data_IF_706262685922
#
_entry.id   IF_706262685922
#
_cell.length_a   1.000
_cell.length_b   1.000
_cell.length_c   1.000
_cell.angle_alpha   90.00
_cell.angle_beta   90.00
_cell.angle_gamma   90.00
#
_symmetry.space_group_name_H-M   'P 1'
#
loop_
_entity.id
_entity.type
_entity.pdbx_description
1 polymer ?
#
# COMPACT_ATOMS: atom_id res chain seq x y z
N UNK A 1 24.73 -33.49 -72.64
CA UNK A 1 24.09 -33.56 -70.94
C UNK A 1 24.74 -32.58 -70.60
N UNK A 2 24.19 -31.26 -70.25
CA UNK A 2 24.05 -30.71 -68.94
C UNK A 2 23.44 -29.36 -68.86
N UNK A 3 22.20 -29.19 -68.97
CA UNK A 3 21.78 -28.05 -68.52
C UNK A 3 21.42 -27.65 -66.83
N UNK A 4 22.77 -27.14 -66.41
CA UNK A 4 22.35 -26.39 -65.17
C UNK A 4 21.53 -25.29 -65.30
N UNK A 5 20.25 -25.37 -64.89
CA UNK A 5 19.03 -24.00 -64.43
C UNK A 5 19.43 -23.17 -63.28
N UNK A 6 20.23 -22.32 -63.61
CA UNK A 6 20.59 -21.18 -62.49
C UNK A 6 19.10 -20.44 -62.42
N UNK A 7 18.42 -21.23 -61.28
CA UNK A 7 17.48 -19.97 -60.65
C UNK A 7 18.04 -18.96 -59.77
N UNK A 8 18.01 -17.93 -60.32
CA UNK A 8 18.76 -16.71 -59.99
C UNK A 8 17.26 -16.01 -58.94
N UNK A 9 16.97 -16.46 -57.75
CA UNK A 9 16.25 -15.52 -56.86
C UNK A 9 16.22 -14.07 -56.36
N UNK A 10 15.76 -13.41 -57.07
CA UNK A 10 16.32 -12.00 -57.13
C UNK A 10 15.07 -11.34 -56.16
N UNK A 11 15.77 -11.79 -54.73
CA UNK A 11 14.76 -11.09 -52.77
C UNK A 11 14.74 -9.79 -53.77
N UNK A 12 13.95 -9.06 -53.84
CA UNK A 12 13.36 -7.33 -53.73
C UNK A 12 14.15 -6.87 -52.98
N UNK A 13 15.06 -5.86 -52.72
CA UNK A 13 15.84 -5.23 -51.54
C UNK A 13 14.86 -4.71 -50.80
N UNK A 14 13.97 -3.93 -51.18
CA UNK A 14 12.41 -3.54 -50.53
C UNK A 14 11.98 -4.47 -49.64
N UNK A 15 11.70 -5.83 -49.80
CA UNK A 15 11.26 -6.64 -48.63
C UNK A 15 12.08 -7.45 -47.61
N UNK A 16 13.76 -6.75 -48.16
CA UNK A 16 14.57 -7.06 -47.09
C UNK A 16 15.02 -6.13 -45.82
N UNK A 17 14.26 -5.04 -46.02
CA UNK A 17 13.94 -3.89 -44.99
C UNK A 17 13.19 -4.13 -44.46
N UNK A 18 11.97 -4.21 -45.09
CA UNK A 18 10.66 -4.27 -44.22
C UNK A 18 10.70 -5.83 -42.64
N UNK A 19 11.68 -6.71 -43.60
CA UNK A 19 11.95 -7.87 -42.50
C UNK A 19 12.75 -7.23 -41.14
N UNK A 20 13.90 -6.66 -41.62
CA UNK A 20 14.78 -6.30 -40.27
C UNK A 20 14.16 -5.19 -39.44
N UNK A 21 13.13 -4.51 -40.06
CA UNK A 21 12.49 -3.41 -39.34
C UNK A 21 11.35 -3.76 -38.69
N UNK A 22 10.76 -5.16 -39.08
CA UNK A 22 9.59 -5.79 -38.39
C UNK A 22 10.19 -6.39 -36.75
N UNK A 23 11.64 -7.28 -37.29
CA UNK A 23 12.33 -7.68 -36.26
C UNK A 23 12.92 -7.00 -35.30
N UNK A 24 13.04 -5.80 -35.54
CA UNK A 24 13.85 -4.68 -34.45
C UNK A 24 12.69 -4.55 -33.73
N UNK A 25 11.33 -4.10 -34.30
CA UNK A 25 10.21 -3.82 -33.60
C UNK A 25 9.88 -4.79 -32.41
N UNK A 26 10.28 -6.07 -33.03
CA UNK A 26 9.20 -7.44 -32.36
C UNK A 26 10.31 -7.65 -31.18
N UNK A 27 11.93 -7.58 -31.00
CA UNK A 27 12.86 -7.29 -30.24
C UNK A 27 12.71 -6.37 -29.04
N UNK A 28 12.34 -5.03 -29.51
CA UNK A 28 12.17 -4.04 -28.67
C UNK A 28 10.66 -4.14 -27.13
N UNK A 29 9.73 -5.29 -28.53
CA UNK A 29 8.24 -5.17 -27.72
C UNK A 29 8.86 -6.39 -26.46
N UNK A 30 9.44 -7.68 -26.97
CA UNK A 30 9.49 -8.47 -25.75
C UNK A 30 10.51 -7.64 -24.74
N UNK A 31 11.64 -7.55 -24.87
CA UNK A 31 12.48 -6.81 -24.09
C UNK A 31 11.90 -5.81 -22.93
N UNK A 32 10.99 -5.05 -23.53
CA UNK A 32 9.76 -4.33 -22.83
C UNK A 32 8.61 -4.68 -21.83
N UNK A 33 8.46 -6.48 -22.34
CA UNK A 33 7.12 -6.99 -21.96
C UNK A 33 8.35 -8.12 -20.53
N UNK A 34 9.29 -8.12 -20.75
CA UNK A 34 10.08 -8.79 -19.76
C UNK A 34 10.79 -8.00 -18.56
N UNK A 35 10.97 -6.47 -19.02
CA UNK A 35 11.24 -5.32 -17.88
C UNK A 35 9.78 -5.41 -17.63
N UNK A 36 8.67 -5.25 -17.56
CA UNK A 36 7.49 -4.95 -17.35
C UNK A 36 7.40 -6.43 -16.12
N UNK A 37 7.47 -7.36 -16.78
CA UNK A 37 7.38 -9.08 -15.67
C UNK A 37 8.05 -9.11 -15.10
N UNK A 38 9.53 -8.32 -14.72
CA UNK A 38 10.31 -7.83 -13.64
C UNK A 38 9.85 -7.09 -12.70
N UNK A 39 9.84 -6.12 -12.74
CA UNK A 39 8.95 -4.93 -12.50
C UNK A 39 7.84 -5.51 -11.42
N UNK A 40 6.89 -5.78 -11.24
CA UNK A 40 5.82 -6.50 -10.99
C UNK A 40 6.50 -8.00 -9.33
N UNK A 41 6.89 -8.29 -10.17
CA UNK A 41 7.51 -9.67 -9.11
C UNK A 41 8.02 -9.15 -7.88
N UNK A 42 8.93 -7.93 -8.30
CA UNK A 42 9.74 -7.26 -7.16
C UNK A 42 8.74 -6.43 -6.52
N UNK A 43 7.89 -5.83 -7.06
CA UNK A 43 6.77 -4.71 -6.34
C UNK A 43 5.78 -5.62 -5.10
N UNK A 44 5.31 -6.81 -5.61
CA UNK A 44 4.43 -7.65 -5.36
C UNK A 44 5.35 -7.86 -3.92
N UNK A 45 6.69 -8.14 -4.28
CA UNK A 45 7.60 -8.99 -2.83
C UNK A 45 7.79 -7.85 -1.54
N UNK A 46 7.77 -6.70 -2.06
CA UNK A 46 8.10 -5.67 -0.95
C UNK A 46 7.06 -5.14 -0.77
N UNK A 47 5.41 -5.17 -1.62
CA UNK A 47 4.56 -4.99 -0.46
C UNK A 47 4.04 -5.86 -0.09
N UNK A 48 4.13 -7.22 0.05
CA UNK A 48 4.30 -8.45 1.44
C UNK A 48 5.21 -7.95 2.18
N UNK A 49 6.30 -7.60 2.46
CA UNK A 49 7.01 -7.35 3.57
C UNK A 49 6.70 -6.47 4.34
N UNK A 50 6.09 -5.01 3.58
CA UNK A 50 5.52 -4.08 4.31
C UNK A 50 4.47 -4.34 4.79
N UNK A 51 3.50 -5.10 4.60
CA UNK A 51 2.29 -5.75 5.41
C UNK A 51 2.43 -6.74 6.58
N UNK A 52 3.64 -7.32 6.18
CA UNK A 52 4.05 -8.69 7.65
C UNK A 52 4.78 -8.04 8.62
N UNK A 53 5.61 -6.08 8.06
CA UNK A 53 6.34 -5.41 9.15
C UNK A 53 5.23 -4.90 9.73
N UNK A 54 4.04 -4.26 9.43
CA UNK A 54 2.74 -3.28 9.97
C UNK A 54 1.99 -4.33 10.93
N UNK A 55 2.09 -5.63 10.44
CA UNK A 55 1.07 -6.80 11.40
C UNK A 55 2.01 -6.80 12.97
N UNK A 56 3.44 -7.13 12.77
CA UNK A 56 4.33 -7.41 14.00
C UNK A 56 4.53 -6.09 14.11
N UNK A 57 4.73 -4.74 13.96
CA UNK A 57 4.41 -3.75 14.69
C UNK A 57 3.07 -3.20 15.23
N UNK A 58 1.95 -3.76 14.63
CA UNK A 58 1.15 -3.45 15.43
C UNK A 58 0.59 -4.39 16.10
N UNK A 59 1.39 -5.67 16.22
CA UNK A 59 0.95 -6.77 17.83
C UNK A 59 1.69 -5.98 18.66
N UNK A 60 3.03 -5.87 18.56
CA UNK A 60 4.34 -5.10 19.29
C UNK A 60 3.29 -3.83 19.97
N UNK A 61 2.84 -2.88 19.24
CA UNK A 61 1.90 -1.49 19.95
C UNK A 61 0.86 -2.32 21.05
N UNK A 62 0.32 -2.89 20.31
CA UNK A 62 -0.67 -4.10 21.06
C UNK A 62 -0.22 -4.01 22.29
N UNK A 63 0.42 -5.22 22.51
CA UNK A 63 1.06 -5.72 24.03
C UNK A 63 1.54 -4.07 24.53
N UNK A 64 2.25 -3.80 24.35
CA UNK A 64 2.55 -2.42 25.06
C UNK A 64 1.48 -1.52 25.85
N UNK A 65 0.64 -1.64 24.99
CA UNK A 65 -0.63 -0.89 25.10
C UNK A 65 -1.26 -1.34 26.51
N UNK A 66 -1.16 -3.02 26.62
CA UNK A 66 -1.48 -3.57 27.04
C UNK A 66 -1.22 -3.93 28.55
N UNK A 67 0.32 -4.24 28.38
CA UNK A 67 0.81 -4.06 29.66
C UNK A 67 1.09 -2.86 30.44
N UNK A 68 1.34 -1.96 29.75
CA UNK A 68 1.40 -0.27 30.31
C UNK A 68 0.15 0.33 30.62
N UNK A 69 -0.64 -0.13 30.09
CA UNK A 69 -2.31 0.51 30.38
C UNK A 69 -2.69 0.85 32.07
N UNK A 70 -2.23 0.27 33.15
CA UNK A 70 -2.41 0.38 34.16
C UNK A 70 -1.22 1.00 34.97
N UNK A 71 0.13 0.85 34.24
CA UNK A 71 1.38 1.85 35.11
C UNK A 71 1.33 3.10 34.83
N UNK A 72 0.76 3.11 33.68
CA UNK A 72 0.78 4.99 33.19
C UNK A 72 0.02 5.84 33.72
N UNK A 73 -0.65 5.91 35.13
CA UNK A 73 -1.66 6.59 35.83
C UNK A 73 -1.54 7.79 35.54
N UNK A 74 -0.58 9.08 35.52
CA UNK A 74 -0.41 10.18 34.69
C UNK A 74 -1.26 10.25 33.19
N UNK A 75 -1.16 9.29 32.27
CA UNK A 75 -1.26 9.61 30.87
C UNK A 75 -1.56 8.37 30.65
N UNK A 76 -2.97 7.46 31.08
CA UNK A 76 -3.45 6.56 30.78
C UNK A 76 -4.18 6.31 28.67
N UNK A 77 -4.05 7.89 28.67
CA UNK A 77 -4.86 8.13 26.95
C UNK A 77 -3.71 7.24 25.74
N UNK A 78 -2.21 7.27 26.52
CA UNK A 78 -1.21 6.73 25.44
C UNK A 78 -0.82 5.44 25.41
N UNK A 79 -1.27 4.37 26.61
CA UNK A 79 -1.56 3.05 26.45
C UNK A 79 -2.91 2.46 25.28
N UNK A 80 -4.00 3.30 25.79
CA UNK A 80 -5.10 3.15 25.20
C UNK A 80 -5.47 3.86 23.32
N UNK A 81 -4.30 4.63 23.05
CA UNK A 81 -4.17 4.74 22.09
C UNK A 81 -3.29 3.83 21.08
N UNK A 82 -2.12 3.30 21.76
CA UNK A 82 -1.33 2.45 21.39
C UNK A 82 -2.20 0.84 20.54
N UNK A 83 -3.46 0.83 21.64
CA UNK A 83 -4.27 -0.34 21.93
C UNK A 83 -5.55 -0.16 20.42
N UNK A 84 -5.88 0.80 20.25
CA UNK A 84 -6.84 1.33 19.46
C UNK A 84 -6.23 1.56 17.87
N UNK A 85 -5.34 2.37 18.19
CA UNK A 85 -4.37 2.38 16.66
C UNK A 85 -3.86 0.85 16.34
N UNK A 86 -3.43 0.17 17.00
CA UNK A 86 -2.87 -1.67 16.22
C UNK A 86 -4.10 -2.13 15.98
N UNK A 87 -5.63 -2.12 17.08
CA UNK A 87 -7.07 -2.37 16.46
C UNK A 87 -7.31 -1.99 14.79
N UNK A 88 -7.28 -0.60 14.69
CA UNK A 88 -7.99 -0.15 13.87
C UNK A 88 -6.71 -0.61 12.35
N UNK A 89 -5.51 -0.54 12.25
CA UNK A 89 -4.73 -0.79 11.69
C UNK A 89 -4.59 -2.40 10.79
N UNK A 90 -4.45 -3.51 11.82
CA UNK A 90 -5.23 -4.72 11.65
C UNK A 90 -6.62 -4.96 11.29
N UNK A 91 -7.84 -4.47 11.41
CA UNK A 91 -9.12 -4.17 10.43
C UNK A 91 -8.82 -3.67 9.41
N UNK A 92 -8.18 -2.56 9.16
CA UNK A 92 -8.37 -1.86 8.18
C UNK A 92 -7.20 -3.12 6.85
N UNK A 93 -6.34 -3.60 7.50
CA UNK A 93 -5.74 -4.44 6.45
C UNK A 93 -6.05 -5.69 5.98
N UNK A 94 -6.96 -6.20 7.29
CA UNK A 94 -7.95 -7.37 7.22
C UNK A 94 -8.78 -7.03 6.02
N UNK A 95 -9.63 -5.24 5.80
CA UNK A 95 -10.88 -4.95 5.02
C UNK A 95 -9.97 -5.12 3.68
N UNK A 96 -8.34 -4.41 3.82
CA UNK A 96 -8.08 -4.50 2.24
C UNK A 96 -8.01 -5.83 1.29
N UNK A 97 -7.53 -6.89 2.23
CA UNK A 97 -7.59 -7.93 1.48
C UNK A 97 -8.53 -8.58 1.55
N UNK A 98 -9.68 -8.70 1.67
CA UNK A 98 -11.08 -9.13 1.47
C UNK A 98 -11.32 -8.50 0.29
N UNK A 99 -11.48 -6.99 0.16
CA UNK A 99 -12.08 -6.42 -0.35
C UNK A 99 -11.20 -6.44 -1.85
N UNK A 100 -9.37 -6.72 -1.37
CA UNK A 100 -8.42 -6.60 -2.58
C UNK A 100 -9.17 -8.38 -3.66
N UNK A 101 -9.09 -8.93 -2.63
CA UNK A 101 -9.14 -10.33 -2.86
C UNK A 101 -10.83 -10.66 -3.54
N UNK A 102 -11.91 -9.98 -3.29
CA UNK A 102 -13.37 -10.00 -3.82
C UNK A 102 -13.17 -9.10 -4.99
N UNK A 103 -12.27 -8.53 -5.45
CA UNK A 103 -12.30 -7.07 -6.19
C UNK A 103 -11.79 -8.04 -7.48
N UNK A 104 -10.44 -8.91 -6.80
CA UNK A 104 -9.61 -9.69 -7.98
C UNK A 104 -10.76 -11.06 -8.59
N UNK A 105 -11.24 -11.55 -7.75
CA UNK A 105 -11.91 -12.49 -8.15
C UNK A 105 -13.41 -11.90 -8.99
N UNK A 106 -13.98 -11.04 -8.42
CA UNK A 106 -14.83 -10.76 -9.24
C UNK A 106 -14.39 -9.58 -11.03
N UNK A 107 -12.91 -9.40 -11.13
CA UNK A 107 -12.61 -9.00 -12.23
C UNK A 107 -11.87 -9.98 -13.21
N UNK A 108 -11.66 -11.28 -12.74
CA UNK A 108 -11.90 -13.04 -12.85
C UNK A 108 -13.06 -13.47 -13.29
N UNK A 109 -14.33 -13.04 -12.66
CA UNK A 109 -15.31 -13.56 -13.24
C UNK A 109 -16.22 -12.52 -13.69
N UNK A 110 -15.81 -11.56 -14.54
CA UNK A 110 -16.19 -10.38 -15.30
C UNK A 110 -16.98 -11.02 -16.53
N UNK A 111 -17.25 -12.01 -16.41
CA UNK A 111 -17.86 -12.66 -18.06
C UNK A 111 -19.40 -12.12 -17.91
N UNK A 112 -20.08 -12.14 -17.34
CA UNK A 112 -21.79 -11.94 -16.78
C UNK A 112 -22.64 -10.86 -16.02
N UNK A 113 -23.55 -9.99 -16.32
CA UNK A 113 -24.17 -9.37 -15.58
C UNK A 113 -23.56 -8.02 -14.96
N UNK A 114 -23.87 -6.72 -15.45
CA UNK A 114 -22.83 -5.81 -15.12
C UNK A 114 -23.38 -4.47 -14.26
N UNK A 115 -24.64 -4.82 -13.80
CA UNK A 115 -25.10 -3.72 -12.67
C UNK A 115 -24.83 -4.04 -11.06
N UNK A 116 -24.91 -5.33 -10.91
CA UNK A 116 -25.25 -5.71 -9.26
C UNK A 116 -23.52 -5.81 -8.91
N UNK A 117 -22.77 -5.64 -9.92
CA UNK A 117 -20.98 -5.58 -9.61
C UNK A 117 -21.04 -4.01 -9.72
N UNK A 118 -20.94 -3.26 -9.99
CA UNK A 118 -20.80 -1.85 -9.63
C UNK A 118 -20.85 -1.47 -8.32
N UNK A 119 -22.43 -1.54 -7.85
CA UNK A 119 -22.46 -1.66 -6.68
C UNK A 119 -21.96 -1.95 -5.36
N UNK A 120 -21.55 -3.27 -5.34
CA UNK A 120 -20.23 -3.88 -4.74
C UNK A 120 -18.99 -3.07 -4.63
N UNK A 121 -18.55 -2.75 -5.51
CA UNK A 121 -17.38 -1.99 -5.68
C UNK A 121 -17.47 -0.41 -5.27
N UNK A 122 -18.20 0.18 -5.84
CA UNK A 122 -18.72 1.71 -4.83
C UNK A 122 -18.80 1.17 -3.29
N UNK A 123 -20.12 0.49 -2.63
CA UNK A 123 -19.72 0.20 -0.72
C UNK A 123 -18.57 -0.51 -0.92
N UNK A 124 -17.34 -1.17 -1.27
CA UNK A 124 -16.08 -1.47 -0.98
C UNK A 124 -15.28 0.38 -0.84
N UNK A 125 -15.53 0.72 -1.98
CA UNK A 125 -14.45 2.00 -1.62
C UNK A 125 -15.11 2.83 -0.71
N UNK A 126 -16.04 2.90 -0.30
CA UNK A 126 -16.68 3.84 0.41
C UNK A 126 -16.25 3.23 1.99
N UNK A 127 -16.32 2.13 2.15
CA UNK A 127 -15.82 1.62 3.52
C UNK A 127 -15.18 1.85 3.23
N UNK A 128 -14.05 1.82 2.84
CA UNK A 128 -12.43 1.80 2.86
C UNK A 128 -11.55 3.31 3.02
N UNK A 129 -12.37 4.54 2.45
CA UNK A 129 -12.30 5.87 2.22
C UNK A 129 -12.53 6.20 4.11
N UNK A 130 -14.17 5.93 4.28
CA UNK A 130 -14.40 5.93 5.87
C UNK A 130 -13.49 5.56 6.90
N UNK A 131 -12.96 3.85 6.47
CA UNK A 131 -12.11 3.65 7.47
C UNK A 131 -10.91 4.56 7.69
N UNK A 132 -10.37 4.59 6.61
CA UNK A 132 -9.30 5.47 6.75
C UNK A 132 -8.98 6.93 6.96
N UNK A 133 -10.37 7.55 6.93
CA UNK A 133 -10.93 8.84 7.24
C UNK A 133 -11.01 8.68 9.15
N UNK A 134 -11.39 7.28 9.50
CA UNK A 134 -11.49 7.28 10.94
C UNK A 134 -9.97 6.92 11.73
N UNK A 135 -8.63 6.12 10.86
CA UNK A 135 -7.73 5.99 11.50
C UNK A 135 -6.94 7.40 12.09
N UNK A 136 -7.13 8.09 10.03
CA UNK A 136 -6.47 9.37 10.31
C UNK A 136 -6.77 10.26 11.76
N UNK A 137 -7.83 10.68 11.95
CA UNK A 137 -8.94 11.17 13.17
C UNK A 137 -8.10 10.50 14.36
N UNK A 138 -7.98 9.56 14.78
CA UNK A 138 -7.36 8.75 15.79
C UNK A 138 -5.86 8.55 15.33
N UNK A 139 -5.30 9.10 14.81
CA UNK A 139 -3.64 8.81 14.74
C UNK A 139 -3.38 10.59 15.09
N UNK A 140 -4.15 11.32 14.39
CA UNK A 140 -4.17 13.19 15.16
C UNK A 140 -4.10 13.44 16.25
N UNK A 141 -5.34 12.32 16.98
CA UNK A 141 -5.31 12.64 18.49
C UNK A 141 -4.94 11.83 19.46
N UNK A 142 -3.80 11.02 18.71
CA UNK A 142 -2.71 10.71 19.63
C UNK A 142 -1.40 11.65 18.97
N UNK A 143 -0.99 11.70 17.90
CA UNK A 143 -0.21 13.00 18.13
C UNK A 143 -0.30 14.11 19.01
N UNK A 144 -1.10 14.86 19.10
CA UNK A 144 -1.85 15.63 20.24
C UNK A 144 -1.44 15.13 21.42
N UNK A 145 -2.27 13.83 21.69
CA UNK A 145 -1.48 13.11 23.46
C UNK A 145 0.24 13.29 23.13
N UNK A 146 0.58 12.66 22.40
CA UNK A 146 2.00 12.46 22.72
C UNK A 146 2.68 14.04 22.77
N UNK A 147 2.45 14.97 21.63
CA UNK A 147 3.21 16.25 22.13
C UNK A 147 2.50 16.75 23.49
N UNK A 148 1.30 16.83 23.96
CA UNK A 148 1.14 16.80 25.59
C UNK A 148 1.85 16.36 26.50
N UNK A 149 2.18 14.89 26.35
CA UNK A 149 3.36 14.41 27.47
C UNK A 149 4.70 15.22 26.96
N UNK A 150 5.04 15.29 25.41
CA UNK A 150 6.57 15.98 25.46
C UNK A 150 6.94 17.19 26.06
N UNK A 151 5.36 18.35 26.27
CA UNK A 151 6.00 19.14 26.90
C UNK A 151 6.04 18.85 28.21
N UNK A 152 4.95 17.53 29.18
CA UNK A 152 5.54 17.70 30.28
C UNK A 152 5.99 16.93 30.99
N UNK A 153 6.80 16.14 30.28
CA UNK A 153 8.00 15.40 30.42
C UNK A 153 9.29 16.44 30.86
N UNK A 154 9.62 17.53 29.79
CA UNK A 154 11.03 17.92 29.70
C UNK A 154 11.32 18.99 30.77
N UNK A 155 10.24 19.59 32.02
CA UNK A 155 10.84 19.96 32.94
C UNK A 155 10.69 18.77 34.42
N UNK A 156 10.57 17.63 33.89
CA UNK A 156 10.47 16.80 35.33
C UNK A 156 11.70 15.77 34.88
N UNK A 157 13.07 16.38 33.95
CA UNK A 157 13.93 15.22 33.98
C UNK A 157 14.72 15.63 35.16
N UNK A 158 14.66 16.59 35.84
CA UNK A 158 15.70 17.10 36.92
C UNK A 158 15.50 16.27 38.01
N UNK A 159 14.75 14.94 37.91
CA UNK A 159 14.42 14.58 39.29
C UNK A 159 13.94 12.80 39.12
N UNK A 160 14.98 12.00 38.78
CA UNK A 160 13.98 10.79 38.30
C UNK A 160 13.43 9.77 38.66
N UNK A 161 12.75 9.79 40.09
CA UNK A 161 12.02 9.38 41.19
C UNK A 161 11.06 9.47 41.49
N UNK A 162 10.62 10.72 40.72
CA UNK A 162 8.89 10.92 41.17
C UNK A 162 7.78 9.39 40.39
N UNK A 163 7.62 8.56 41.42
CA UNK A 163 6.59 7.48 41.23
C UNK A 163 5.52 7.98 39.83
N UNK A 164 5.35 8.93 39.21
CA UNK A 164 4.07 9.18 38.25
C UNK A 164 4.66 9.85 37.26
N UNK A 165 5.57 9.06 36.63
CA UNK A 165 6.33 8.98 34.95
C UNK A 165 5.98 7.82 34.66
N UNK A 166 5.30 7.47 33.53
CA UNK A 166 5.35 6.76 32.34
C UNK A 166 6.65 6.25 32.18
N UNK A 167 7.16 4.72 31.77
CA UNK A 167 7.98 3.89 31.25
C UNK A 167 8.55 4.48 29.84
N UNK A 168 9.68 4.79 29.82
CA UNK A 168 10.29 5.62 28.85
C UNK A 168 10.46 4.47 27.67
N UNK A 169 9.68 3.67 27.57
CA UNK A 169 9.32 2.38 26.49
C UNK A 169 8.08 2.78 25.65
N UNK A 170 7.14 3.46 26.30
CA UNK A 170 5.74 3.99 26.39
C UNK A 170 5.97 5.20 25.02
N UNK A 171 6.34 6.01 26.11
CA UNK A 171 6.76 7.13 25.12
C UNK A 171 7.48 7.03 23.76
N UNK A 172 8.41 6.02 23.79
CA UNK A 172 9.32 5.57 22.22
C UNK A 172 8.23 4.84 21.27
N UNK A 173 7.61 4.03 21.84
CA UNK A 173 6.46 3.38 21.09
C UNK A 173 5.51 4.10 20.19
N UNK A 174 4.65 4.72 21.18
CA UNK A 174 3.90 6.44 20.74
C UNK A 174 4.29 7.07 19.61
N UNK A 175 5.77 7.59 20.15
CA UNK A 175 6.32 8.68 18.98
C UNK A 175 6.60 7.41 17.62
N UNK A 176 7.35 6.21 18.16
CA UNK A 176 7.10 5.45 16.53
C UNK A 176 5.75 5.14 15.84
N UNK A 177 4.23 4.54 16.38
CA UNK A 177 3.13 4.12 16.44
C UNK A 177 2.72 5.46 15.43
N UNK A 178 2.97 6.85 15.70
CA UNK A 178 3.01 8.11 14.68
C UNK A 178 3.80 8.37 13.88
N UNK A 179 5.41 7.83 13.69
CA UNK A 179 5.69 7.86 12.51
C UNK A 179 5.43 6.82 11.48
N UNK A 180 5.23 5.69 11.99
CA UNK A 180 4.43 4.76 11.04
C UNK A 180 3.15 5.26 10.65
N UNK A 181 1.88 5.45 11.38
CA UNK A 181 1.21 6.24 11.20
C UNK A 181 1.19 7.50 10.11
N UNK A 182 1.89 8.07 9.92
CA UNK A 182 2.28 8.99 8.51
C UNK A 182 2.90 8.26 7.63
N UNK A 183 3.80 7.22 7.70
CA UNK A 183 4.09 6.49 6.26
C UNK A 183 2.81 6.32 5.86
N UNK A 184 2.40 5.00 6.37
CA UNK A 184 0.87 4.60 6.34
C UNK A 184 0.32 5.51 5.76
N UNK A 185 0.28 6.61 6.07
CA UNK A 185 -0.86 7.62 5.62
C UNK A 185 -0.45 8.00 3.97
N UNK A 186 0.83 8.43 3.82
CA UNK A 186 1.47 8.72 3.14
C UNK A 186 1.47 7.74 1.74
N UNK A 187 1.48 6.64 2.00
CA UNK A 187 1.29 5.23 1.09
C UNK A 187 0.01 5.65 0.83
N UNK A 188 -1.31 5.47 1.25
CA UNK A 188 -2.53 5.51 1.14
C UNK A 188 -2.80 6.35 -0.04
N UNK A 189 -2.08 7.32 0.13
CA UNK A 189 -2.07 8.56 -0.71
C UNK A 189 -1.74 8.34 -1.84
N UNK A 190 -0.28 7.80 -1.82
CA UNK A 190 0.26 7.41 -3.07
C UNK A 190 -0.95 6.45 -4.11
N UNK A 191 -1.19 5.50 -3.22
CA UNK A 191 -2.14 4.77 -3.91
C UNK A 191 -3.37 4.88 -4.48
N UNK A 192 -4.33 6.07 -3.72
CA UNK A 192 -5.49 6.83 -4.38
C UNK A 192 -5.28 7.60 -5.59
N UNK A 193 -4.47 8.08 -5.78
CA UNK A 193 -3.95 8.89 -7.13
C UNK A 193 -3.44 8.05 -8.08
N UNK A 194 -2.32 7.05 -7.83
CA UNK A 194 -2.28 5.97 -8.73
C UNK A 194 -3.19 5.18 -9.25
N UNK A 195 -4.47 5.22 -8.34
CA UNK A 195 -5.79 4.37 -9.13
C UNK A 195 -6.71 5.73 -9.80
N UNK A 196 -6.60 6.78 -9.27
CA UNK A 196 -7.85 8.13 -10.03
C UNK A 196 -6.84 8.13 -11.54
N UNK A 197 -5.25 8.27 -11.45
CA UNK A 197 -4.49 8.55 -12.53
C UNK A 197 -5.33 7.24 -13.49
N UNK A 198 -5.42 5.84 -13.35
CA UNK A 198 -5.57 4.78 -13.86
C UNK A 198 -6.76 4.91 -14.43
N UNK A 199 -7.80 5.19 -13.71
CA UNK A 199 -9.13 5.82 -14.07
C UNK A 199 -9.59 6.38 -15.35
N UNK A 200 -8.42 7.79 -15.06
CA UNK A 200 -8.69 9.09 -16.12
C UNK A 200 -8.20 8.25 -17.39
N UNK A 201 -7.33 7.36 -17.53
CA UNK A 201 -6.89 7.43 -18.55
C UNK A 201 -7.13 6.13 -19.46
N UNK A 202 -8.11 5.21 -18.73
CA UNK A 202 -9.30 4.01 -19.33
C UNK A 202 -10.52 4.72 -20.16
N UNK A 203 -10.85 6.00 -18.88
CA UNK A 203 -12.32 6.87 -19.76
C UNK A 203 -11.60 7.22 -21.26
N UNK A 204 -10.50 8.14 -21.17
CA UNK A 204 -10.18 8.93 -22.30
C UNK A 204 -10.28 7.84 -23.68
N UNK A 205 -9.82 6.63 -23.56
CA UNK A 205 -9.79 5.30 -24.39
C UNK A 205 -10.91 4.96 -24.94
N UNK A 206 -12.19 4.93 -24.32
CA UNK A 206 -13.59 4.86 -24.16
C UNK A 206 -14.22 5.79 -25.80
N UNK A 207 -13.03 6.57 -25.51
CA UNK A 207 -14.23 8.28 -26.29
C UNK A 207 -13.07 8.03 -27.46
N UNK A 208 -12.73 7.48 -28.11
CA UNK A 208 -11.78 7.76 -29.39
C UNK A 208 -12.17 6.16 -30.09
#
# INVERSE_FOLDING_TARGET
>A
MNNQLHHSIDIDLNDLESITNFNQSFNENDKHREKKKFSIKIFHNLSLYVIICLIIFSIIFFIIGIIYRNSCRSEPDIPIFLIIFSILILINLFIYRILGITFLALIRGARSCSLDKGIGILIATLFGVIFGIIIFIWWITGTIWWIKLTLRIKPQLKHPTSLACCHPIVYWTALLANIFGLIGFIIQICIAIDGSMRASKQSSKIYR
#
